data_IF_429985475078
#
_entry.id   IF_429985475078
#
_cell.length_a   1.000
_cell.length_b   1.000
_cell.length_c   1.000
_cell.angle_alpha   90.00
_cell.angle_beta   90.00
_cell.angle_gamma   90.00
#
_symmetry.space_group_name_H-M   'P 1'
#
loop_
_entity.id
_entity.type
_entity.pdbx_description
1 polymer ?
#
# COMPACT_ATOMS: atom_id res chain seq x y z
N UNK A 1 3.09 10.72 -22.53
CA UNK A 1 3.80 9.76 -21.75
C UNK A 1 4.54 10.27 -20.31
N UNK A 2 3.16 9.86 -19.27
CA UNK A 2 3.14 10.53 -18.19
C UNK A 2 4.87 9.42 -17.58
N UNK A 3 5.74 10.61 -17.10
CA UNK A 3 7.03 9.90 -16.54
C UNK A 3 6.83 9.46 -14.80
N UNK A 4 5.77 8.89 -14.35
CA UNK A 4 5.56 8.10 -13.35
C UNK A 4 5.17 6.81 -12.81
N UNK A 5 5.79 5.44 -13.85
CA UNK A 5 6.28 4.26 -13.62
C UNK A 5 7.11 4.04 -12.39
N UNK A 6 6.45 4.52 -11.19
CA UNK A 6 6.68 4.17 -10.37
C UNK A 6 5.75 2.17 -9.81
N UNK A 7 6.74 1.27 -10.05
CA UNK A 7 6.29 -0.25 -10.12
C UNK A 7 5.47 -0.61 -11.44
N UNK A 8 6.02 -1.88 -11.24
CA UNK A 8 5.51 -2.96 -12.68
C UNK A 8 4.48 -3.73 -12.10
N UNK A 9 2.90 -3.38 -12.62
CA UNK A 9 1.79 -4.43 -12.19
C UNK A 9 1.92 -5.65 -13.20
N UNK A 10 1.76 -6.72 -12.33
CA UNK A 10 1.83 -7.87 -12.36
C UNK A 10 0.32 -8.38 -12.84
N UNK A 11 -0.40 -9.00 -13.61
CA UNK A 11 -1.31 -9.96 -13.17
C UNK A 11 -1.57 -10.94 -12.93
N UNK A 12 -1.34 -11.65 -11.69
CA UNK A 12 -1.09 -12.64 -11.09
C UNK A 12 -2.28 -13.00 -9.25
N UNK A 13 -2.97 -13.92 -9.42
CA UNK A 13 -4.16 -14.55 -8.54
C UNK A 13 -3.11 -14.69 -7.22
N UNK A 14 -2.37 -15.45 -7.75
CA UNK A 14 -1.38 -16.63 -6.95
C UNK A 14 -0.76 -16.14 -5.75
N UNK A 15 -0.53 -14.86 -6.01
CA UNK A 15 0.31 -13.79 -5.13
C UNK A 15 -0.18 -13.19 -4.23
N UNK A 16 -1.29 -13.16 -4.44
CA UNK A 16 -2.74 -12.23 -3.85
C UNK A 16 -2.93 -12.81 -2.83
N UNK A 17 -3.36 -12.22 -1.38
CA UNK A 17 -4.12 -12.95 -0.42
C UNK A 17 -5.15 -13.05 -0.81
N UNK A 18 -6.14 -14.28 -0.59
CA UNK A 18 -7.56 -14.07 -0.44
C UNK A 18 -8.17 -13.14 -0.01
N UNK A 19 -9.36 -12.01 -0.24
CA UNK A 19 -10.02 -11.19 -0.53
C UNK A 19 -9.37 -10.02 -0.10
N UNK A 20 -8.45 -9.67 -1.05
CA UNK A 20 -7.36 -8.40 -1.44
C UNK A 20 -7.39 -8.72 -3.21
N UNK A 21 -8.19 -7.29 -3.55
CA UNK A 21 -7.48 -6.87 -5.22
C UNK A 21 -6.14 -7.13 -5.25
N UNK A 22 -4.98 -6.89 -4.68
CA UNK A 22 -3.88 -6.62 -4.98
C UNK A 22 -2.82 -6.30 -3.92
N UNK A 23 -1.07 -6.60 -3.74
CA UNK A 23 -0.46 -7.03 -3.25
C UNK A 23 0.84 -6.01 -3.68
N UNK A 24 1.33 -5.37 -3.06
CA UNK A 24 2.79 -4.51 -3.27
C UNK A 24 3.69 -5.18 -2.37
N UNK A 25 4.34 -5.81 -3.83
CA UNK A 25 6.09 -6.58 -3.40
C UNK A 25 7.14 -5.57 -3.84
N UNK A 26 7.71 -4.87 -3.67
CA UNK A 26 8.55 -4.05 -4.51
C UNK A 26 9.44 -4.53 -5.21
N UNK A 27 10.00 -4.39 -6.42
CA UNK A 27 9.50 -3.61 -7.28
C UNK A 27 7.89 -3.90 -7.71
N UNK A 28 7.27 -4.73 -7.67
CA UNK A 28 6.08 -5.27 -8.00
C UNK A 28 4.67 -4.67 -7.67
N UNK A 29 3.41 -5.02 -8.42
CA UNK A 29 2.26 -5.28 -7.49
C UNK A 29 1.73 -6.09 -8.30
N UNK A 30 1.35 -6.86 -7.62
CA UNK A 30 0.60 -8.22 -7.99
C UNK A 30 -1.04 -7.48 -8.00
N UNK A 31 -1.82 -7.83 -8.80
CA UNK A 31 -3.38 -7.84 -9.03
C UNK A 31 -4.15 -9.55 -9.35
N UNK A 32 -5.00 -9.33 -8.93
CA UNK A 32 -5.84 -10.55 -9.64
C UNK A 32 -6.38 -10.30 -10.71
N UNK A 33 -6.52 -9.59 -11.13
CA UNK A 33 -7.56 -9.02 -12.58
C UNK A 33 -7.15 -7.77 -13.22
N UNK A 34 -7.03 -7.98 -14.32
CA UNK A 34 -6.60 -6.45 -15.16
C UNK A 34 -7.74 -5.39 -15.07
N UNK A 35 -9.23 -5.53 -14.50
CA UNK A 35 -10.14 -4.57 -14.33
C UNK A 35 -9.43 -3.46 -13.31
N UNK A 36 -8.29 -3.95 -12.42
CA UNK A 36 -7.78 -3.07 -10.93
C UNK A 36 -6.70 -2.32 -12.09
N UNK A 37 -6.08 -2.61 -12.81
CA UNK A 37 -5.33 -1.65 -13.43
C UNK A 37 -5.60 -0.33 -14.24
N UNK A 38 -6.68 -0.63 -14.87
CA UNK A 38 -7.68 0.84 -15.43
C UNK A 38 -8.32 1.37 -13.91
N UNK A 39 -8.18 0.36 -13.13
CA UNK A 39 -8.60 1.37 -11.67
C UNK A 39 -7.29 2.55 -10.80
N UNK A 40 -7.12 3.91 -11.47
CA UNK A 40 -6.69 4.82 -11.16
C UNK A 40 -6.31 4.89 -9.51
N UNK A 41 -7.37 4.78 -9.20
CA UNK A 41 -7.43 5.02 -7.52
C UNK A 41 -6.50 3.87 -6.50
N UNK A 42 -6.82 2.53 -7.80
CA UNK A 42 -6.11 1.37 -6.75
C UNK A 42 -4.69 1.62 -7.30
N UNK A 43 -4.24 1.88 -8.50
CA UNK A 43 -2.82 2.24 -9.01
C UNK A 43 -2.36 3.06 -8.23
N UNK A 44 -3.26 4.37 -7.68
CA UNK A 44 -2.40 5.45 -6.67
C UNK A 44 -2.17 4.66 -5.36
N UNK A 45 -2.85 3.98 -4.97
CA UNK A 45 -3.36 3.21 -3.67
C UNK A 45 -1.38 2.45 -3.79
N UNK A 46 -1.61 1.53 -4.38
CA UNK A 46 -0.33 0.47 -4.69
C UNK A 46 0.92 1.33 -5.14
N UNK A 47 1.25 2.31 -5.49
CA UNK A 47 2.27 3.12 -6.00
C UNK A 47 2.54 3.95 -4.66
N UNK A 48 1.33 4.35 -3.27
CA UNK A 48 1.77 5.13 -2.39
C UNK A 48 2.71 3.76 -1.42
N UNK A 49 2.05 2.53 -1.66
CA UNK A 49 2.81 1.61 -0.78
C UNK A 49 3.96 1.40 -1.34
N UNK A 50 4.23 1.12 -2.38
CA UNK A 50 5.52 0.90 -3.71
C UNK A 50 6.69 2.41 -2.76
N UNK A 51 6.36 3.54 -2.92
CA UNK A 51 7.26 4.54 -1.91
C UNK A 51 7.29 4.62 -0.69
N UNK A 52 6.37 3.80 0.06
CA UNK A 52 6.48 3.59 1.20
C UNK A 52 8.10 2.94 1.51
N UNK A 53 7.75 1.28 0.87
CA UNK A 53 8.81 0.48 0.75
C UNK A 53 10.05 0.51 0.59
N UNK A 54 9.96 1.79 -0.67
CA UNK A 54 11.55 1.94 -0.82
C UNK A 54 11.81 3.54 0.21
N UNK A 55 11.12 4.26 0.56
CA UNK A 55 11.67 4.76 1.82
C UNK A 55 12.15 4.22 2.87
N UNK A 56 11.61 2.70 3.05
CA UNK A 56 11.73 2.27 4.13
C UNK A 56 12.93 1.24 4.04
N UNK A 57 13.28 1.05 2.87
CA UNK A 57 14.74 0.34 2.66
C UNK A 57 13.98 -1.35 2.50
N UNK A 58 12.32 -1.38 2.05
CA UNK A 58 11.71 -2.75 2.10
C UNK A 58 12.19 -3.76 3.08
N UNK A 59 12.60 -4.23 3.49
CA UNK A 59 12.57 -5.01 4.87
C UNK A 59 12.13 -4.38 6.06
N UNK A 60 13.01 -3.09 6.48
CA UNK A 60 12.31 -2.14 7.85
C UNK A 60 10.40 -2.26 7.29
N UNK A 61 10.21 -1.87 6.36
CA UNK A 61 8.78 -1.26 5.97
C UNK A 61 7.97 -2.64 6.47
N UNK A 62 8.26 -3.77 6.21
CA UNK A 62 7.72 -5.26 6.51
C UNK A 62 7.58 -5.46 7.73
N UNK A 63 8.98 -5.04 8.81
CA UNK A 63 8.95 -5.15 10.11
C UNK A 63 8.02 -4.58 10.73
N UNK A 64 7.77 -3.38 10.58
CA UNK A 64 7.12 -2.09 11.06
C UNK A 64 5.27 -2.25 10.89
N UNK A 65 5.40 -3.28 9.24
CA UNK A 65 4.11 -3.06 8.98
C UNK A 65 3.53 -4.11 9.93
N UNK A 66 3.99 -5.15 10.34
CA UNK A 66 3.49 -6.34 10.49
C UNK A 66 3.61 -5.76 12.38
N UNK A 67 4.89 -4.81 12.78
CA UNK A 67 4.56 -4.59 14.18
C UNK A 67 2.96 -4.16 14.70
N UNK A 68 2.92 -2.83 13.72
CA UNK A 68 1.70 -1.90 14.15
C UNK A 68 0.27 -3.13 13.82
N UNK A 69 0.21 -3.62 12.69
CA UNK A 69 -1.09 -4.60 12.96
C UNK A 69 -1.09 -5.49 13.50
N UNK A 70 -0.46 -6.12 14.65
CA UNK A 70 -0.19 -6.87 15.73
C UNK A 70 -0.93 -6.14 16.81
N UNK A 71 -0.24 -5.09 17.00
CA UNK A 71 -0.60 -3.71 18.05
C UNK A 71 -2.04 -3.47 17.35
N UNK A 72 -2.36 -3.28 16.71
CA UNK A 72 -4.07 -2.87 16.10
C UNK A 72 -4.62 -4.05 16.07
N UNK A 73 -4.35 -5.51 15.93
CA UNK A 73 -4.81 -6.77 16.27
C UNK A 73 -5.83 -6.87 17.55
N UNK A 74 -4.42 -6.92 18.68
CA UNK A 74 -4.83 -6.92 19.70
C UNK A 74 -5.68 -5.69 20.76
N UNK A 75 -5.38 -4.96 19.96
CA UNK A 75 -6.67 -3.24 20.19
C UNK A 75 -7.82 -3.88 19.79
N UNK A 76 -8.48 -4.24 18.56
CA UNK A 76 -9.32 -4.16 17.92
C UNK A 76 -9.99 -5.62 18.19
N UNK A 77 -8.91 -6.53 18.09
CA UNK A 77 -9.51 -7.98 18.15
C UNK A 77 -10.24 -8.06 16.73
N UNK A 78 -10.16 -7.80 15.84
CA UNK A 78 -10.79 -7.99 14.33
C UNK A 78 -9.74 -7.65 13.23
N UNK A 79 -9.77 -8.46 12.58
CA UNK A 79 -8.81 -8.91 11.40
C UNK A 79 -8.69 -7.37 10.36
N UNK A 80 -9.41 -7.30 9.76
CA UNK A 80 -10.08 -5.84 9.07
C UNK A 80 -10.27 -4.65 9.22
N UNK A 81 -10.64 -4.94 10.45
CA UNK A 81 -10.42 -3.09 11.36
C UNK A 81 -9.08 -2.92 11.69
N UNK A 82 -8.36 -3.97 12.03
CA UNK A 82 -6.46 -4.13 12.44
C UNK A 82 -6.06 -3.45 11.14
N UNK A 83 -6.44 -4.24 9.97
CA UNK A 83 -5.27 -3.65 8.78
C UNK A 83 -6.18 -2.19 8.42
N UNK A 84 -7.11 -1.85 8.34
CA UNK A 84 -7.68 -0.83 7.76
C UNK A 84 -6.75 0.39 8.92
N UNK A 85 -6.55 0.20 10.37
CA UNK A 85 -5.99 1.33 10.99
C UNK A 85 -4.26 1.13 11.29
N UNK A 86 -4.13 0.26 10.01
CA UNK A 86 -2.19 0.19 9.89
C UNK A 86 -1.71 1.29 9.43
N UNK A 87 -0.46 2.15 9.95
CA UNK A 87 -0.80 3.69 9.64
C UNK A 87 -0.05 3.78 8.17
N UNK A 88 0.50 2.72 7.52
CA UNK A 88 1.06 2.76 5.84
C UNK A 88 -0.73 2.41 5.13
N UNK A 89 -1.59 1.96 5.34
CA UNK A 89 -2.66 1.64 5.05
C UNK A 89 -3.22 3.00 4.78
N UNK A 90 -3.69 3.30 6.37
CA UNK A 90 -4.00 5.12 6.59
C UNK A 90 -3.71 5.71 6.00
N UNK A 91 -2.77 5.94 5.74
CA UNK A 91 -1.65 7.04 4.51
C UNK A 91 -2.36 6.28 3.38
N UNK A 92 -2.28 5.60 2.77
CA UNK A 92 -2.33 5.07 1.27
C UNK A 92 -3.82 5.23 1.06
N UNK A 93 -5.16 4.63 2.07
CA UNK A 93 -6.04 5.36 1.70
C UNK A 93 -6.74 6.62 1.70
N UNK A 94 -6.08 7.57 2.94
CA UNK A 94 -6.82 9.01 3.10
C UNK A 94 -5.88 9.70 1.71
N UNK A 95 -5.23 9.17 0.80
CA UNK A 95 -4.35 9.54 -0.47
C UNK A 95 -4.50 8.97 -1.68
N UNK A 96 -5.38 7.82 -2.03
CA UNK A 96 -5.80 7.22 -3.28
C UNK A 96 -6.12 8.03 -3.98
N UNK A 97 -7.48 8.92 -3.54
CA UNK A 97 -8.06 9.64 -4.64
C UNK A 97 -7.15 11.16 -5.33
N UNK A 98 -5.98 11.38 -3.76
CA UNK A 98 -5.67 12.76 -5.14
C UNK A 98 -3.76 12.10 -5.72
N UNK A 99 -4.05 12.23 -6.86
CA UNK A 99 -3.44 11.42 -7.67
C UNK A 99 -2.13 12.46 -7.89
N UNK A 100 -1.73 13.77 -7.13
CA UNK A 100 -0.26 14.82 -6.97
C UNK A 100 -0.28 14.59 -5.55
N UNK A 101 -0.30 13.81 -4.74
CA UNK A 101 -0.18 13.35 -3.65
C UNK A 101 1.83 12.75 -3.52
N UNK A 102 1.78 11.81 -4.04
CA UNK A 102 3.20 11.21 -4.87
C UNK A 102 4.27 12.24 -4.82
N UNK A 103 3.99 13.10 -5.64
CA UNK A 103 4.72 14.16 -6.32
C UNK A 103 5.27 15.39 -4.98
N UNK A 104 4.09 15.35 -3.76
CA UNK A 104 4.44 16.30 -2.71
C UNK A 104 4.55 15.57 -1.36
N UNK A 105 4.66 14.14 -1.61
CA UNK A 105 4.59 13.13 -0.25
C UNK A 105 6.03 13.60 0.09
N UNK A 106 6.23 13.66 1.42
CA UNK A 106 7.39 14.10 2.02
C UNK A 106 8.07 12.58 2.82
N UNK A 107 9.06 12.46 3.33
CA UNK A 107 9.50 11.76 3.88
C UNK A 107 9.09 11.27 5.12
N UNK A 108 8.27 9.90 5.56
CA UNK A 108 7.78 10.05 6.95
C UNK A 108 6.65 10.25 7.28
N UNK A 109 6.12 10.70 5.95
CA UNK A 109 4.48 11.45 5.82
C UNK A 109 3.49 10.15 6.62
N UNK A 110 3.14 9.16 6.28
CA UNK A 110 2.91 8.06 7.61
C UNK A 110 2.40 8.17 8.76
N UNK A 111 3.82 8.84 9.38
CA UNK A 111 3.51 9.03 10.81
C UNK A 111 2.49 10.04 10.77
N UNK A 112 2.03 10.81 10.34
CA UNK A 112 0.47 11.71 10.33
C UNK A 112 -0.71 10.58 10.78
N UNK A 113 -0.52 9.46 10.30
CA UNK A 113 -1.42 8.45 10.69
C UNK A 113 -1.57 7.80 11.41
N UNK A 114 -0.87 7.70 13.00
CA UNK A 114 -0.95 7.06 14.12
C UNK A 114 -2.26 6.73 14.74
#
# INVERSE_FOLDING_TARGET
MSKYTMGFFVVNKFFVPKGFSGITLYPFVFTTDESYIGNERFCNHERIHLAQQRELLILPFYIWYLIDFLIKYLKYKDKLKAYKNIIFEREAYSNDGDYTYLKQRKWYSFLRYI
#
